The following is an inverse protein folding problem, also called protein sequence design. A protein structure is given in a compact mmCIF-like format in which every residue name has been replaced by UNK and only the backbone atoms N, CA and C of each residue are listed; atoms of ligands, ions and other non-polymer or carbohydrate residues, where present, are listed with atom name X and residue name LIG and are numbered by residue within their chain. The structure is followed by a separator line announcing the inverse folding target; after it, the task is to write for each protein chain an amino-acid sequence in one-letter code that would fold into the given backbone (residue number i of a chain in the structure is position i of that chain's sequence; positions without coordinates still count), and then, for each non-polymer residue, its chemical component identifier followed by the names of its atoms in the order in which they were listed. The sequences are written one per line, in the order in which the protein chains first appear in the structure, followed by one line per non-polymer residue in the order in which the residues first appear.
data_IF_066307448411
#
_entry.id   IF_066307448411
#
_cell.length_a   1.000
_cell.length_b   1.000
_cell.length_c   1.000
_cell.angle_alpha   90.00
_cell.angle_beta   90.00
_cell.angle_gamma   90.00
#
_symmetry.space_group_name_H-M   'P 1'
#
loop_
_entity.id
_entity.type
_entity.pdbx_description
1 polymer ?
#
# COMPACT_ATOMS: atom_id res chain seq x y z
N UNK A 1 -9.32 19.88 -15.56
CA UNK A 1 -8.50 20.85 -14.77
C UNK A 1 -7.89 20.80 -13.29
N UNK A 2 -8.28 19.49 -13.06
CA UNK A 2 -7.48 18.44 -12.12
C UNK A 2 -6.94 17.61 -12.62
N UNK A 3 -6.78 16.81 -13.53
CA UNK A 3 -5.88 15.61 -14.11
C UNK A 3 -4.78 16.06 -14.78
N UNK A 4 -4.71 17.23 -15.37
CA UNK A 4 -3.40 17.70 -15.18
C UNK A 4 -2.37 17.80 -14.01
N UNK A 5 -2.89 18.64 -13.25
CA UNK A 5 -1.56 18.26 -12.00
C UNK A 5 -1.58 17.54 -11.45
N UNK A 6 -2.69 16.09 -11.04
CA UNK A 6 -2.18 14.87 -10.49
C UNK A 6 -1.53 14.37 -11.48
N UNK A 7 -1.58 14.49 -13.05
CA UNK A 7 -0.56 13.37 -14.05
C UNK A 7 1.44 14.34 -13.80
N UNK A 8 1.15 15.41 -13.31
CA UNK A 8 2.43 16.42 -12.84
C UNK A 8 3.12 16.21 -11.66
N UNK A 9 2.59 15.34 -10.42
CA UNK A 9 2.77 15.21 -9.50
C UNK A 9 4.03 14.24 -9.38
N UNK A 10 5.82 14.78 -9.24
CA UNK A 10 6.81 13.74 -9.41
C UNK A 10 6.43 12.59 -8.39
N UNK A 11 5.82 12.43 -7.19
CA UNK A 11 5.76 11.28 -6.29
C UNK A 11 4.29 10.13 -7.03
N UNK A 12 3.93 10.78 -7.59
CA UNK A 12 2.89 9.93 -8.84
C UNK A 12 3.60 9.11 -9.77
N UNK A 13 4.07 10.18 -10.66
CA UNK A 13 4.87 9.99 -11.76
C UNK A 13 6.22 8.59 -11.22
N UNK A 14 6.89 8.66 -9.98
CA UNK A 14 7.69 7.99 -10.00
C UNK A 14 7.12 6.80 -9.00
N UNK A 15 6.02 6.59 -8.61
CA UNK A 15 5.15 5.31 -8.00
C UNK A 15 5.12 4.65 -9.39
N UNK A 16 4.34 5.23 -10.14
CA UNK A 16 3.93 4.69 -11.72
C UNK A 16 5.14 3.97 -12.37
N UNK A 17 6.39 4.39 -12.19
CA UNK A 17 7.54 4.38 -12.66
C UNK A 17 8.31 3.09 -12.35
N UNK A 18 8.32 3.08 -11.03
CA UNK A 18 8.16 1.48 -9.95
C UNK A 18 7.38 0.49 -10.59
N UNK A 19 6.25 0.78 -10.57
CA UNK A 19 5.10 0.15 -10.61
C UNK A 19 5.41 -0.73 -12.06
N UNK A 20 5.41 0.17 -12.93
CA UNK A 20 6.35 -0.23 -14.80
C UNK A 20 7.19 -1.07 -14.59
N UNK A 21 8.50 -0.76 -13.54
CA UNK A 21 9.32 -1.97 -13.54
C UNK A 21 9.42 -3.03 -12.79
N UNK A 22 8.43 -2.89 -12.19
CA UNK A 22 8.00 -4.15 -11.03
C UNK A 22 7.43 -5.01 -11.81
N UNK A 23 6.12 -5.02 -12.51
CA UNK A 23 4.99 -6.04 -12.77
C UNK A 23 5.19 -5.85 -14.31
N UNK A 24 4.72 -6.59 -15.02
CA UNK A 24 4.80 -7.47 -16.77
C UNK A 24 3.61 -7.59 -16.89
N UNK A 25 2.82 -7.93 -16.28
CA UNK A 25 1.05 -8.45 -16.46
C UNK A 25 -0.14 -7.80 -15.76
N UNK A 26 0.45 -7.44 -14.20
CA UNK A 26 -0.51 -7.11 -13.32
C UNK A 26 -1.17 -5.61 -13.52
N UNK A 27 -2.13 -5.33 -13.86
CA UNK A 27 -2.66 -3.89 -14.31
C UNK A 27 -2.61 -3.00 -13.57
N UNK A 28 -2.26 -2.99 -11.71
CA UNK A 28 -1.35 -2.31 -10.82
C UNK A 28 -0.31 -1.43 -11.48
N UNK A 29 0.27 -1.67 -12.53
CA UNK A 29 1.39 -0.64 -13.45
C UNK A 29 0.95 0.04 -14.31
N UNK A 30 -0.60 -0.33 -14.41
CA UNK A 30 -1.62 1.27 -15.46
C UNK A 30 -1.64 2.31 -14.24
N UNK A 31 -1.26 3.10 -14.46
CA UNK A 31 -2.04 4.87 -14.26
C UNK A 31 -3.74 4.66 -14.08
N UNK A 32 -4.27 4.74 -12.88
CA UNK A 32 -5.55 5.09 -12.37
C UNK A 32 -5.97 6.28 -13.29
N UNK A 33 -5.54 7.26 -13.05
CA UNK A 33 -5.85 8.69 -14.08
C UNK A 33 -5.78 8.42 -15.78
N UNK A 34 -4.80 7.28 -16.24
CA UNK A 34 -4.88 7.18 -17.44
C UNK A 34 -4.45 8.79 -17.82
N UNK A 35 -4.46 8.34 -19.31
CA UNK A 35 -3.49 9.23 -20.37
C UNK A 35 -5.23 10.03 -21.05
N UNK A 36 -3.98 11.00 -21.97
CA UNK A 36 -4.95 12.07 -22.94
C UNK A 36 -5.75 10.66 -23.88
N UNK A 37 -4.82 9.61 -24.15
CA UNK A 37 -5.30 9.14 -25.49
C UNK A 37 -6.51 7.87 -25.01
N UNK A 38 -6.50 7.60 -23.30
CA UNK A 38 -6.99 6.23 -22.73
C UNK A 38 -8.58 7.03 -22.71
N UNK A 39 -7.94 8.69 -21.78
CA UNK A 39 -9.83 9.06 -21.55
C UNK A 39 -10.67 9.75 -22.90
N UNK A 40 -9.85 9.64 -24.08
CA UNK A 40 -10.32 9.91 -25.12
C UNK A 40 -11.27 9.25 -25.58
N UNK A 41 -10.97 7.64 -25.10
CA UNK A 41 -11.95 6.67 -25.97
C UNK A 41 -13.00 6.76 -24.69
N UNK A 42 -13.40 7.01 -23.68
CA UNK A 42 -14.12 6.71 -22.40
C UNK A 42 -15.39 7.00 -23.32
N UNK A 43 -16.75 6.42 -23.34
CA UNK A 43 -17.71 6.85 -23.67
C UNK A 43 -18.92 6.53 -22.70
N UNK A 44 -20.36 7.91 -22.79
CA UNK A 44 -21.36 7.65 -21.78
C UNK A 44 -21.44 5.92 -22.18
N UNK A 45 -21.50 5.09 -22.67
CA UNK A 45 -22.24 3.72 -23.11
C UNK A 45 -21.47 2.80 -22.38
N UNK A 46 -19.88 2.68 -22.10
CA UNK A 46 -18.72 2.61 -21.50
C UNK A 46 -19.02 2.58 -19.85
N UNK A 47 -19.02 4.05 -19.41
CA UNK A 47 -19.39 4.31 -18.48
C UNK A 47 -20.81 4.00 -17.47
N UNK A 48 -22.17 3.84 -18.13
CA UNK A 48 -23.26 2.97 -18.25
C UNK A 48 -22.63 1.12 -17.87
N UNK A 49 -21.91 0.91 -18.74
CA UNK A 49 -21.49 -1.01 -18.77
C UNK A 49 -20.78 -0.80 -17.59
N UNK A 50 -19.92 0.02 -17.07
CA UNK A 50 -18.90 -0.06 -15.63
C UNK A 50 -19.91 0.19 -14.63
N UNK A 51 -20.70 1.16 -14.74
CA UNK A 51 -21.79 1.31 -13.23
C UNK A 51 -22.72 -0.02 -13.33
N UNK A 52 -23.54 -0.32 -14.27
CA UNK A 52 -24.53 -1.32 -13.85
C UNK A 52 -23.66 -2.98 -13.64
N UNK A 53 -22.35 -2.38 -13.79
CA UNK A 53 -21.76 -4.02 -13.69
C UNK A 53 -21.28 -3.67 -12.27
N UNK A 54 -20.53 -2.70 -11.65
CA UNK A 54 -19.95 -2.45 -10.07
C UNK A 54 -21.00 -2.42 -9.37
N UNK A 55 -22.01 -1.08 -9.53
CA UNK A 55 -22.91 -0.56 -8.68
C UNK A 55 -24.32 -1.40 -8.31
N UNK A 56 -24.30 -2.61 -8.19
CA UNK A 56 -25.02 -3.28 -7.45
C UNK A 56 -24.91 -3.80 -5.73
N UNK A 57 -26.56 -3.94 -5.17
CA UNK A 57 -26.37 -3.98 -3.73
C UNK A 57 -25.26 -5.32 -3.31
N UNK A 58 -25.60 -6.13 -4.01
CA UNK A 58 -24.69 -7.63 -3.87
C UNK A 58 -22.97 -7.17 -3.65
N UNK A 59 -22.56 -5.89 -4.00
CA UNK A 59 -21.02 -5.80 -4.14
C UNK A 59 -20.67 -4.43 -3.18
N UNK A 60 -22.27 -4.04 -2.70
CA UNK A 60 -21.58 -3.00 -1.71
C UNK A 60 -21.83 -2.72 -0.08
N UNK A 61 -21.48 -2.39 0.15
CA UNK A 61 -21.49 -1.65 1.83
C UNK A 61 -21.76 -0.76 2.42
N UNK A 62 -22.65 -0.62 3.47
CA UNK A 62 -23.17 0.66 3.47
C UNK A 62 -22.59 0.93 5.58
N UNK A 63 -22.04 1.61 5.51
CA UNK A 63 -21.59 1.97 6.82
C UNK A 63 -22.06 2.94 7.04
N UNK A 64 -22.94 3.44 8.41
CA UNK A 64 -23.03 4.40 9.31
C UNK A 64 -22.68 4.24 10.41
N UNK A 65 -21.87 5.70 10.73
CA UNK A 65 -20.87 5.94 12.07
C UNK A 65 -21.65 7.37 12.70
N UNK A 66 -21.45 7.29 13.88
CA UNK A 66 -22.37 8.89 14.52
C UNK A 66 -23.48 8.36 15.82
N UNK A 67 -23.81 9.97 15.86
CA UNK A 67 -25.46 10.01 16.79
C UNK A 67 -26.59 9.76 15.59
N UNK A 68 -26.15 8.28 15.49
CA UNK A 68 -27.59 8.22 14.87
C UNK A 68 -28.58 6.98 15.43
N UNK A 69 -29.43 7.00 14.94
CA UNK A 69 -30.70 5.96 15.31
C UNK A 69 -30.18 4.77 14.41
N UNK A 70 -30.59 3.58 14.38
CA UNK A 70 -30.15 2.44 13.63
C UNK A 70 -31.85 2.03 12.90
N UNK A 71 -32.94 2.32 13.65
CA UNK A 71 -33.98 1.61 12.90
C UNK A 71 -34.66 2.70 11.91
N UNK A 72 -33.76 3.84 12.28
CA UNK A 72 -34.07 5.39 11.62
C UNK A 72 -33.41 5.06 10.31
N UNK A 73 -31.78 4.45 10.31
CA UNK A 73 -31.47 4.31 9.02
C UNK A 73 -31.76 2.73 8.35
N UNK A 74 -32.15 2.14 8.67
CA UNK A 74 -32.75 0.67 8.46
C UNK A 74 -33.81 1.25 7.69
N UNK A 75 -34.87 2.15 8.20
CA UNK A 75 -35.87 2.25 7.93
C UNK A 75 -36.13 3.07 6.31
N UNK A 76 -35.04 4.22 6.36
CA UNK A 76 -34.45 4.78 4.79
C UNK A 76 -34.03 3.94 3.84
N UNK A 77 -33.08 3.14 4.56
CA UNK A 77 -32.41 1.95 3.57
C UNK A 77 -33.65 1.02 2.81
N UNK A 78 -34.51 0.82 3.12
CA UNK A 78 -35.20 0.13 2.94
C UNK A 78 -36.17 0.53 1.86
N UNK A 79 -36.69 1.89 2.08
CA UNK A 79 -37.37 2.63 1.35
C UNK A 79 -36.62 3.07 0.13
N UNK A 80 -35.87 3.21 0.60
CA UNK A 80 -34.76 3.55 -0.57
C UNK A 80 -33.84 2.92 -1.83
N UNK A 81 -33.35 1.87 -1.27
CA UNK A 81 -32.66 0.83 -1.99
C UNK A 81 -33.22 -0.17 -2.51
N UNK A 82 -33.78 -0.73 -3.77
CA UNK A 82 -34.25 -1.25 -4.08
C UNK A 82 -33.51 -2.54 -4.63
N UNK A 83 -34.42 -3.71 -3.86
CA UNK A 83 -34.02 -5.01 -4.12
C UNK A 83 -33.67 -5.06 -5.43
N UNK A 84 -31.99 -5.74 -5.88
CA UNK A 84 -31.31 -6.14 -7.13
C UNK A 84 -31.60 -7.49 -6.83
N UNK A 85 -31.16 -8.45 -8.28
CA UNK A 85 -30.66 -9.24 -8.58
C UNK A 85 -29.14 -9.40 -8.50
N UNK A 86 -28.80 -10.56 -7.56
CA UNK A 86 -27.77 -10.71 -6.54
C UNK A 86 -26.47 -10.86 -8.40
N UNK A 87 -25.71 -10.05 -8.35
CA UNK A 87 -24.30 -10.05 -9.38
C UNK A 87 -23.17 -10.79 -8.58
N UNK A 88 -22.75 -11.96 -9.01
CA UNK A 88 -20.97 -12.37 -8.72
C UNK A 88 -20.17 -11.66 -9.89
N UNK A 89 -19.37 -10.83 -9.28
CA UNK A 89 -18.69 -9.89 -9.79
C UNK A 89 -17.21 -10.98 -9.80
N UNK A 90 -16.84 -11.83 -10.85
CA UNK A 90 -15.58 -12.26 -10.88
C UNK A 90 -13.97 -12.18 -11.24
N UNK A 91 -13.21 -11.96 -10.09
CA UNK A 91 -11.77 -11.17 -10.36
C UNK A 91 -10.93 -12.09 -10.72
N UNK A 92 -10.00 -11.41 -12.16
CA UNK A 92 -9.31 -12.63 -12.33
C UNK A 92 -7.88 -11.94 -11.87
N UNK A 93 -7.31 -13.38 -10.99
CA UNK A 93 -5.89 -13.43 -10.73
C UNK A 93 -5.00 -13.79 -12.02
N UNK A 94 -4.32 -12.37 -12.08
CA UNK A 94 -3.00 -12.49 -13.08
C UNK A 94 -1.49 -12.90 -12.57
N UNK A 95 -1.42 -14.49 -12.95
CA UNK A 95 0.12 -15.02 -12.84
C UNK A 95 1.25 -14.22 -13.22
N UNK A 96 1.64 -13.00 -12.48
CA UNK A 96 2.89 -12.36 -12.10
C UNK A 96 4.37 -12.81 -12.31
N UNK A 97 5.00 -12.45 -13.02
CA UNK A 97 6.25 -13.31 -12.99
C UNK A 97 6.89 -12.87 -11.50
N UNK A 98 7.51 -13.59 -11.25
CA UNK A 98 8.31 -13.44 -9.83
C UNK A 98 9.13 -12.19 -9.81
N UNK A 99 9.87 -12.27 -10.75
CA UNK A 99 11.61 -11.13 -11.03
C UNK A 99 10.49 -9.95 -11.27
N UNK A 100 11.34 -8.67 -11.30
CA UNK A 100 11.19 -7.10 -12.02
C UNK A 100 11.72 -7.42 -12.89
N UNK A 101 11.08 -6.21 -13.90
CA UNK A 101 11.08 -6.17 -15.24
C UNK A 101 12.15 -5.09 -15.78
N UNK A 102 12.58 -4.08 -14.47
CA UNK A 102 13.48 -3.66 -14.64
C UNK A 102 13.98 -2.95 -13.06
N UNK A 103 14.97 -3.33 -12.85
CA UNK A 103 15.71 -2.56 -11.37
C UNK A 103 16.09 -1.40 -11.00
N UNK A 104 16.01 -0.54 -12.14
CA UNK A 104 16.32 0.94 -12.55
C UNK A 104 15.13 1.54 -13.41
N UNK A 105 14.62 2.63 -13.41
CA UNK A 105 13.39 3.09 -13.81
C UNK A 105 14.16 4.88 -13.46
N UNK A 106 14.36 5.76 -14.78
CA UNK A 106 14.63 7.10 -14.37
C UNK A 106 14.11 7.76 -15.56
N UNK A 107 13.45 9.23 -14.55
CA UNK A 107 12.78 9.49 -15.57
C UNK A 107 13.03 11.69 -15.48
N UNK A 108 13.31 12.42 -16.43
CA UNK A 108 13.57 13.91 -15.56
C UNK A 108 12.28 14.63 -15.89
N UNK A 109 12.06 15.73 -14.75
CA UNK A 109 10.97 16.09 -14.34
C UNK A 109 11.67 17.90 -13.55
N UNK A 110 11.07 18.53 -13.93
CA UNK A 110 11.38 19.95 -12.99
C UNK A 110 11.06 19.96 -11.63
N UNK A 111 12.03 19.23 -10.94
CA UNK A 111 12.06 18.97 -9.10
C UNK A 111 13.16 19.81 -8.32
N UNK A 112 13.51 20.10 -7.57
CA UNK A 112 14.79 20.77 -6.59
C UNK A 112 15.27 19.47 -6.27
N UNK A 113 14.88 18.82 -5.85
CA UNK A 113 15.47 17.50 -5.40
C UNK A 113 15.31 15.92 -5.93
N UNK A 114 15.91 15.33 -6.21
CA UNK A 114 15.79 14.21 -7.13
C UNK A 114 13.96 13.44 -5.89
N UNK A 115 13.67 12.83 -6.42
CA UNK A 115 12.49 12.22 -6.11
C UNK A 115 12.50 10.64 -6.32
N UNK A 116 12.27 9.73 -5.41
CA UNK A 116 12.53 8.38 -5.48
C UNK A 116 11.31 7.25 -4.58
N UNK A 117 11.32 6.24 -5.93
CA UNK A 117 10.56 5.42 -5.16
C UNK A 117 11.31 3.66 -4.91
N UNK A 118 11.43 3.37 -4.01
CA UNK A 118 12.27 2.03 -3.97
C UNK A 118 11.56 0.89 -3.67
N UNK A 119 10.75 0.03 -4.45
CA UNK A 119 10.31 -1.50 -4.10
C UNK A 119 10.79 -2.91 -4.30
N UNK A 120 10.39 -3.63 -3.40
CA UNK A 120 10.92 -4.89 -3.40
C UNK A 120 9.65 -5.53 -3.11
N UNK A 121 9.81 -6.39 -4.55
CA UNK A 121 8.19 -7.40 -5.08
C UNK A 121 8.61 -8.51 -4.31
N UNK A 122 6.90 -8.66 -3.91
CA UNK A 122 6.71 -10.16 -3.84
C UNK A 122 6.57 -10.81 -4.40
N UNK A 123 6.74 -12.01 -4.18
CA UNK A 123 6.35 -13.30 -4.95
C UNK A 123 5.20 -14.42 -4.61
N UNK A 124 3.88 -13.42 -4.97
CA UNK A 124 2.47 -13.63 -4.78
C UNK A 124 1.54 -14.46 -5.32
N UNK A 125 1.54 -15.76 -4.77
CA UNK A 125 1.25 -17.14 -4.71
C UNK A 125 -0.75 -17.54 -4.94
N UNK A 126 -1.58 -16.49 -4.16
CA UNK A 126 -2.09 -16.36 -4.29
C UNK A 126 -2.95 -15.38 -4.09
N UNK A 127 -4.21 -14.82 -4.69
CA UNK A 127 -4.92 -13.60 -4.86
C UNK A 127 -5.16 -13.11 -3.38
N UNK A 128 -5.51 -13.62 -2.35
CA UNK A 128 -5.29 -12.75 -1.34
C UNK A 128 -4.63 -12.98 -0.04
N UNK A 129 -4.54 -12.07 1.35
CA UNK A 129 -3.45 -12.21 1.90
C UNK A 129 -3.96 -12.08 3.27
N UNK A 130 -3.50 -12.89 4.22
CA UNK A 130 -3.64 -13.01 5.56
C UNK A 130 -3.80 -11.62 6.47
N UNK A 131 -4.30 -11.04 6.88
CA UNK A 131 -4.40 -9.79 8.21
C UNK A 131 -2.91 -9.93 8.98
N UNK A 132 -2.67 -11.30 9.04
CA UNK A 132 -1.36 -11.52 9.74
C UNK A 132 0.09 -11.03 9.20
N UNK A 133 -0.03 -11.66 8.00
CA UNK A 133 1.32 -11.17 6.94
C UNK A 133 0.86 -9.73 6.76
N UNK A 134 0.12 -8.87 6.52
CA UNK A 134 0.09 -7.72 6.19
C UNK A 134 0.26 -6.57 7.48
N UNK A 135 0.09 -7.27 8.64
CA UNK A 135 0.74 -6.14 9.77
C UNK A 135 2.40 -6.78 10.36
N UNK A 136 2.58 -8.00 9.95
CA UNK A 136 4.13 -8.50 9.96
C UNK A 136 4.98 -7.58 8.97
N UNK A 137 4.22 -7.38 7.39
CA UNK A 137 5.25 -6.52 6.90
C UNK A 137 5.21 -5.21 7.14
N UNK A 138 3.90 -4.45 7.72
CA UNK A 138 4.26 -3.09 8.47
C UNK A 138 5.09 -3.17 9.43
N UNK A 139 5.49 -4.44 10.13
CA UNK A 139 6.25 -4.29 11.48
C UNK A 139 7.86 -4.10 10.61
N UNK A 140 7.83 -5.32 9.56
CA UNK A 140 8.99 -5.03 9.02
C UNK A 140 9.49 -3.72 8.37
N UNK A 141 8.56 -2.86 7.88
CA UNK A 141 8.73 -1.68 7.79
C UNK A 141 9.29 -1.04 8.62
N UNK A 142 8.70 -0.47 9.85
CA UNK A 142 8.98 -0.22 10.68
C UNK A 142 10.20 -0.49 11.77
N UNK A 143 10.87 -1.89 11.61
CA UNK A 143 12.28 -2.31 11.85
C UNK A 143 12.92 -1.93 10.93
N UNK A 144 12.72 -1.97 9.69
CA UNK A 144 13.74 -1.55 8.47
C UNK A 144 14.34 0.57 8.42
N UNK A 145 13.11 0.99 8.51
CA UNK A 145 13.43 2.36 8.61
C UNK A 145 12.03 3.64 9.36
N UNK A 146 11.60 2.60 9.77
CA UNK A 146 11.16 3.54 10.85
C UNK A 146 11.57 4.70 11.92
N UNK A 147 10.95 5.97 11.43
CA UNK A 147 11.12 6.98 12.52
C UNK A 147 11.94 7.15 13.72
N UNK A 148 11.90 5.63 14.62
CA UNK A 148 12.54 5.26 15.37
C UNK A 148 13.84 4.76 15.47
N UNK A 149 13.91 3.81 13.97
CA UNK A 149 15.39 3.12 13.82
C UNK A 149 16.30 4.29 13.48
N UNK A 150 16.91 3.65 14.05
CA UNK A 150 18.87 3.76 13.75
C UNK A 150 19.21 4.23 12.15
N UNK A 151 18.82 3.59 10.93
CA UNK A 151 19.07 3.67 10.17
C UNK A 151 18.30 4.91 9.20
N UNK A 152 16.87 5.18 10.29
CA UNK A 152 16.34 6.53 9.43
C UNK A 152 17.05 7.92 10.70
N UNK A 153 17.55 8.00 11.45
CA UNK A 153 17.93 8.65 12.24
C UNK A 153 19.47 9.28 11.78
N UNK A 154 20.01 8.30 11.19
CA UNK A 154 21.48 8.30 10.33
C UNK A 154 21.35 9.08 9.15
N UNK A 155 20.25 8.08 8.21
CA UNK A 155 20.13 9.22 6.82
C UNK A 155 19.61 10.12 6.64
N UNK A 156 18.61 10.66 7.88
CA UNK A 156 17.86 12.06 8.13
C UNK A 156 19.36 13.08 8.74
N UNK A 157 20.29 13.18 9.51
CA UNK A 157 21.24 13.19 10.25
C UNK A 157 22.14 13.67 8.91
N UNK A 158 22.58 12.93 8.06
CA UNK A 158 23.28 12.84 6.98
C UNK A 158 22.99 13.77 5.72
N UNK A 159 22.20 14.26 5.69
CA UNK A 159 21.13 15.00 4.99
C UNK A 159 20.77 14.02 3.72
N UNK A 160 20.96 12.88 3.38
CA UNK A 160 20.58 11.76 2.74
C UNK A 160 18.98 11.60 2.54
N UNK A 161 17.97 11.74 3.39
CA UNK A 161 16.75 12.07 3.19
C UNK A 161 16.24 13.31 3.87
N UNK A 162 14.82 13.64 3.58
CA UNK A 162 14.28 14.55 4.57
C UNK A 162 12.96 13.96 5.20
N UNK A 163 12.40 14.73 6.00
CA UNK A 163 10.93 14.67 6.36
C UNK A 163 9.87 13.86 5.88
N UNK A 164 10.12 14.55 4.26
CA UNK A 164 8.82 13.50 3.60
C UNK A 164 9.32 12.03 3.22
N UNK A 165 10.29 11.67 3.47
CA UNK A 165 10.84 10.17 3.77
C UNK A 165 9.61 9.34 4.33
N UNK A 166 8.70 7.96 3.81
CA UNK A 166 8.03 7.14 4.17
C UNK A 166 7.96 5.99 3.54
N UNK A 167 6.68 5.20 4.16
CA UNK A 167 7.30 4.03 3.89
C UNK A 167 5.76 2.87 3.96
N UNK A 168 5.50 2.24 3.08
CA UNK A 168 4.21 1.74 2.92
C UNK A 168 4.15 0.38 2.48
N UNK A 169 2.98 -0.81 2.97
CA UNK A 169 3.54 -2.26 2.40
C UNK A 169 2.14 -2.01 1.46
N UNK A 170 2.80 -1.93 0.18
CA UNK A 170 1.37 -1.37 -0.95
C UNK A 170 0.97 -3.18 -1.53
N UNK A 171 -0.47 -3.60 -1.49
CA UNK A 171 -0.77 -4.73 -1.82
C UNK A 171 -2.63 -4.62 -2.29
N UNK A 172 -2.52 -5.78 -2.79
CA UNK A 172 -3.98 -6.07 -2.87
C UNK A 172 -4.04 -7.38 -3.87
N UNK A 173 -5.48 -7.15 -4.73
CA UNK A 173 -5.36 -8.68 -5.22
C UNK A 173 -4.45 -9.10 -6.09
N UNK A 174 -3.72 -10.05 -5.70
CA UNK A 174 -2.62 -10.66 -6.60
C UNK A 174 -1.18 -9.57 -7.29
N UNK A 175 -1.02 -8.87 -5.97
CA UNK A 175 0.14 -8.24 -6.04
C UNK A 175 0.37 -7.77 -4.65
N UNK A 176 1.86 -7.41 -4.54
CA UNK A 176 2.14 -6.95 -3.40
C UNK A 176 3.85 -6.59 -3.18
N UNK A 177 4.41 -5.06 -2.78
CA UNK A 177 5.64 -4.67 -2.71
C UNK A 177 5.07 -4.02 -1.08
N UNK A 178 6.74 -3.96 -0.69
CA UNK A 178 7.70 -3.12 0.13
C UNK A 178 7.79 -1.84 -0.18
N UNK A 179 7.11 -0.53 -0.34
CA UNK A 179 7.82 1.13 -0.90
C UNK A 179 8.19 1.65 -0.03
N UNK A 180 9.95 2.39 -0.27
CA UNK A 180 10.02 3.24 0.58
C UNK A 180 10.38 4.37 -0.98
N UNK A 181 10.02 5.66 -0.51
CA UNK A 181 9.56 6.63 -1.16
C UNK A 181 10.48 8.52 -0.20
N UNK A 182 10.42 9.00 -1.07
CA UNK A 182 10.89 10.43 -0.39
C UNK A 182 11.75 11.19 -1.66
N UNK A 183 12.74 12.09 -1.10
CA UNK A 183 13.12 12.95 -1.92
C UNK A 183 15.02 12.57 -0.52
N UNK A 184 15.77 12.52 -2.51
CA UNK A 184 16.86 12.15 -1.41
C UNK A 184 18.14 12.79 -3.08
N UNK A 185 19.55 13.30 -2.23
CA UNK A 185 20.37 13.81 -2.76
C UNK A 185 20.92 12.59 -3.72
N UNK A 186 21.13 11.22 -3.49
CA UNK A 186 21.45 9.94 -3.88
C UNK A 186 20.71 8.86 -3.30
N UNK A 187 19.49 8.45 -4.47
CA UNK A 187 18.51 7.57 -4.07
C UNK A 187 18.69 6.01 -4.15
N UNK A 188 20.25 6.31 -4.85
CA UNK A 188 21.33 4.73 -4.79
C UNK A 188 21.67 4.43 -3.46
N UNK A 189 22.61 5.35 -2.95
CA UNK A 189 22.98 4.75 -1.85
C UNK A 189 21.62 4.84 -0.44
N UNK A 190 20.38 5.62 -0.40
CA UNK A 190 19.44 5.14 -0.07
C UNK A 190 18.95 3.75 -0.22
N UNK A 191 18.98 3.08 -1.51
CA UNK A 191 18.72 1.53 -1.62
C UNK A 191 19.66 0.47 -1.37
N UNK A 192 21.10 1.14 -0.93
CA UNK A 192 22.12 0.21 -0.37
C UNK A 192 21.78 0.31 0.69
N UNK A 193 21.88 1.09 1.61
CA UNK A 193 21.32 0.97 2.78
C UNK A 193 20.24 0.11 3.46
N UNK A 194 18.84 0.47 3.10
CA UNK A 194 17.95 -0.16 2.87
C UNK A 194 18.13 -1.34 2.49
N UNK A 195 18.52 -2.11 1.58
CA UNK A 195 18.82 -3.58 1.53
C UNK A 195 19.73 -4.14 2.30
N UNK A 196 21.25 -3.30 2.79
CA UNK A 196 21.33 -3.71 3.88
C UNK A 196 20.92 -4.07 4.94
N UNK A 197 20.42 -2.71 5.78
CA UNK A 197 19.42 -3.38 7.13
C UNK A 197 18.71 -4.44 6.77
N UNK A 198 17.97 -4.34 5.74
CA UNK A 198 16.96 -5.95 5.96
C UNK A 198 17.71 -7.78 5.72
N UNK A 199 19.06 -7.07 4.69
CA UNK A 199 19.87 -7.78 4.65
C UNK A 199 20.78 -8.33 6.35
N UNK A 200 20.82 -7.00 7.39
CA UNK A 200 21.10 -7.51 8.19
C UNK A 200 19.83 -8.25 9.41
N UNK A 201 18.89 -8.08 9.41
CA UNK A 201 17.33 -8.32 10.20
C UNK A 201 17.60 -9.45 9.83
N UNK A 202 17.66 -10.11 8.07
CA UNK A 202 17.60 -11.77 7.94
C UNK A 202 18.84 -12.56 8.49
N UNK A 203 19.79 -11.96 8.55
CA UNK A 203 21.05 -12.43 9.21
C UNK A 203 20.91 -12.63 10.65
N UNK A 204 20.70 -11.60 11.48
CA UNK A 204 20.66 -11.43 12.62
C UNK A 204 19.74 -11.57 13.51
N UNK A 205 18.56 -11.77 12.96
CA UNK A 205 17.14 -11.73 13.39
C UNK A 205 16.91 -10.27 13.65
N UNK A 206 15.88 -10.40 14.38
CA UNK A 206 14.65 -9.17 15.10
C UNK A 206 15.00 -9.00 16.31
N UNK A 207 15.79 -7.74 17.02
CA UNK A 207 15.56 -7.87 18.70
C UNK A 207 14.00 -7.30 18.77
N UNK A 208 14.21 -8.12 20.31
CA UNK A 208 13.12 -8.36 21.39
C UNK A 208 12.49 -7.00 21.89
N UNK A 209 13.26 -6.06 21.85
CA UNK A 209 12.31 -4.57 22.17
C UNK A 209 12.81 -3.82 21.07
N UNK A 210 12.93 -3.94 19.79
CA UNK A 210 12.46 -3.26 18.73
C UNK A 210 10.90 -3.53 18.19
N UNK A 211 11.06 -4.97 18.28
CA UNK A 211 9.57 -5.73 17.95
C UNK A 211 8.48 -5.39 18.91
N UNK A 212 8.85 -5.46 20.69
CA UNK A 212 7.47 -5.39 21.15
C UNK A 212 7.47 -3.62 21.62
N UNK A 213 8.67 -2.85 20.92
CA UNK A 213 8.10 -1.15 20.56
C UNK A 213 7.21 -1.26 19.83
N UNK A 214 7.58 -1.64 18.70
CA UNK A 214 6.69 -1.60 17.33
C UNK A 214 5.58 -1.82 17.74
N UNK A 215 5.14 -3.36 17.78
CA UNK A 215 4.06 -3.69 18.33
C UNK A 215 3.13 -3.10 19.08
N UNK A 216 3.72 -2.63 19.98
CA UNK A 216 2.81 -1.80 21.43
C UNK A 216 2.40 -0.19 20.60
N UNK A 217 3.56 0.29 19.79
CA UNK A 217 3.00 1.09 19.18
C UNK A 217 2.09 1.17 17.84
N UNK A 218 1.95 0.02 17.45
CA UNK A 218 0.84 -0.26 16.35
C UNK A 218 -0.59 -0.46 16.86
N UNK A 219 -0.13 -1.49 18.00
CA UNK A 219 -1.96 -1.17 18.78
C UNK A 219 -2.33 0.13 19.73
N UNK A 220 -1.45 0.69 19.92
CA UNK A 220 -1.72 2.09 20.26
C UNK A 220 -2.33 2.78 19.46
N UNK A 221 -1.75 2.70 18.38
CA UNK A 221 -2.34 3.41 17.00
C UNK A 221 -3.97 2.78 16.82
N UNK A 222 -4.09 1.60 16.78
CA UNK A 222 -5.23 0.83 16.46
C UNK A 222 -6.47 1.37 17.54
N UNK A 223 -6.11 1.40 18.96
CA UNK A 223 -6.57 2.00 19.78
C UNK A 223 -7.03 3.30 19.58
N UNK A 224 -6.08 4.01 18.92
CA UNK A 224 -6.23 5.64 18.80
C UNK A 224 -7.30 6.19 18.12
N UNK A 225 -7.28 5.30 16.63
CA UNK A 225 -7.87 4.86 15.35
C UNK A 225 -9.60 5.04 15.74
N UNK A 226 -9.88 4.71 17.20
CA UNK A 226 -11.44 4.17 17.46
C UNK A 226 -11.92 5.90 17.89
N UNK A 227 -10.86 7.04 18.16
CA UNK A 227 -11.73 8.06 18.91
C UNK A 227 -12.11 9.04 17.44
N UNK A 228 -11.82 9.01 16.29
CA UNK A 228 -11.90 9.34 14.90
C UNK A 228 -13.27 8.62 14.23
N UNK A 229 -14.81 9.01 14.29
CA UNK A 229 -16.03 8.12 13.62
C UNK A 229 -15.51 8.12 11.75
N UNK A 230 -15.05 8.58 11.37
CA UNK A 230 -14.27 8.28 10.12
C UNK A 230 -13.82 7.00 9.69
N UNK A 231 -12.25 7.10 10.34
CA UNK A 231 -11.66 6.03 11.16
C UNK A 231 -12.33 4.67 10.91
N UNK A 232 -13.23 4.93 11.87
CA UNK A 232 -14.06 3.70 12.56
C UNK A 232 -14.67 2.96 11.44
N UNK A 233 -15.61 4.28 10.55
CA UNK A 233 -16.49 3.71 9.39
C UNK A 233 -15.31 3.03 8.43
N UNK A 234 -14.81 3.51 7.60
CA UNK A 234 -13.63 2.65 6.97
C UNK A 234 -13.11 1.69 7.42
N UNK A 235 -12.60 1.38 8.59
CA UNK A 235 -12.32 0.28 8.94
C UNK A 235 -13.57 -0.39 9.13
N UNK A 236 -14.68 -0.47 9.39
CA UNK A 236 -15.76 -1.68 9.31
C UNK A 236 -16.14 -1.35 7.68
N UNK A 237 -15.93 -0.66 6.66
CA UNK A 237 -16.29 -1.30 5.47
C UNK A 237 -15.40 -2.65 4.89
N UNK A 238 -13.78 -1.94 5.41
CA UNK A 238 -12.80 -2.49 5.11
C UNK A 238 -12.86 -3.97 5.46
N UNK A 239 -12.78 -4.28 6.99
CA UNK A 239 -13.25 -5.88 7.95
C UNK A 239 -14.37 -6.13 7.04
N UNK A 240 -15.12 -5.72 6.77
CA UNK A 240 -16.61 -6.59 6.28
C UNK A 240 -15.99 -6.93 5.18
N UNK A 241 -15.44 -6.03 3.86
CA UNK A 241 -15.27 -6.83 2.51
C UNK A 241 -14.09 -8.29 2.74
N UNK A 242 -13.15 -8.02 3.95
CA UNK A 242 -12.25 -8.79 3.82
C UNK A 242 -12.81 -10.24 4.80
N UNK A 243 -13.94 -10.25 5.26
CA UNK A 243 -14.36 -11.06 6.05
C UNK A 243 -13.79 -11.27 7.86
N UNK A 244 -13.57 -9.74 8.44
CA UNK A 244 -12.92 -9.44 9.23
C UNK A 244 -13.47 -8.56 10.20
N UNK A 245 -13.37 -8.09 12.14
CA UNK A 245 -13.79 -7.05 11.88
C UNK A 245 -12.51 -6.50 12.65
N UNK A 246 -13.67 -4.73 13.08
CA UNK A 246 -13.01 -4.21 13.44
C UNK A 246 -11.58 -4.50 14.70
N UNK A 247 -12.18 -5.03 14.74
CA UNK A 247 -10.92 -5.59 16.41
C UNK A 247 -9.92 -6.72 15.74
N UNK A 248 -10.08 -7.53 14.57
CA UNK A 248 -8.76 -8.38 13.82
C UNK A 248 -7.77 -8.12 14.13
N UNK A 249 -7.29 -6.71 13.83
CA UNK A 249 -5.99 -6.09 14.04
C UNK A 249 -5.57 -5.92 14.99
N UNK A 250 -6.32 -5.78 16.08
CA UNK A 250 -5.64 -5.85 17.49
C UNK A 250 -5.50 -7.09 17.78
N UNK A 251 -6.66 -8.43 17.76
CA UNK A 251 -6.69 -9.40 18.14
C UNK A 251 -5.07 -10.33 18.12
N UNK A 252 -4.85 -9.96 16.08
CA UNK A 252 -3.59 -10.64 15.73
C UNK A 252 -2.36 -9.67 16.56
N UNK A 253 -2.75 -8.67 16.57
CA UNK A 253 -0.94 -7.47 17.17
C UNK A 253 -0.98 -7.97 18.97
N UNK A 254 -2.12 -8.48 19.55
CA UNK A 254 -2.04 -9.28 21.13
C UNK A 254 -1.25 -10.99 20.70
N UNK A 255 -1.25 -11.59 19.93
CA UNK A 255 -0.81 -12.91 19.32
C UNK A 255 0.35 -13.10 18.73
N UNK A 256 0.63 -11.67 18.17
CA UNK A 256 1.83 -11.76 17.10
C UNK A 256 3.28 -12.12 18.32
N UNK A 257 3.96 -13.08 17.38
CA UNK A 257 5.33 -13.24 18.29
C UNK A 257 6.58 -12.75 17.39
N UNK A 258 7.72 -12.53 17.85
CA UNK A 258 8.96 -12.01 16.81
C UNK A 258 9.34 -12.84 16.11
N UNK A 259 8.95 -14.41 15.70
CA UNK A 259 9.22 -15.59 15.11
C UNK A 259 8.18 -15.11 13.96
N UNK A 260 6.78 -14.87 13.81
CA UNK A 260 6.16 -14.90 12.89
C UNK A 260 6.64 -13.57 11.99
N UNK A 261 7.08 -12.21 12.26
CA UNK A 261 7.85 -11.36 11.65
C UNK A 261 9.59 -11.84 10.84
N UNK A 262 9.90 -12.53 11.38
CA UNK A 262 10.82 -13.05 11.37
C UNK A 262 10.73 -14.50 9.92
N UNK A 263 9.66 -15.11 10.07
CA UNK A 263 9.75 -15.80 9.19
C UNK A 263 8.67 -14.99 7.81
N UNK A 264 7.91 -14.06 7.82
CA UNK A 264 7.88 -13.48 7.21
C UNK A 264 8.68 -12.48 6.37
N UNK A 265 9.49 -12.08 7.21
CA UNK A 265 11.18 -11.05 6.44
C UNK A 265 11.54 -12.14 5.24
N UNK A 266 11.68 -12.96 6.00
CA UNK A 266 12.44 -14.57 5.38
C UNK A 266 11.88 -14.56 4.07
N UNK A 267 10.16 -15.04 3.42
CA UNK A 267 9.55 -15.43 2.98
C UNK A 267 9.30 -14.49 1.78
N UNK A 268 9.16 -13.10 2.23
CA UNK A 268 8.48 -12.41 1.48
C UNK A 268 9.74 -11.01 0.12
N UNK A 269 10.88 -10.85 1.19
CA UNK A 269 11.35 -9.64 0.58
C UNK A 269 13.04 -10.60 -0.07
N UNK A 270 13.01 -10.04 -1.05
CA UNK A 270 14.28 -10.70 -1.74
C UNK A 270 15.04 -9.13 -1.80
N UNK A 271 16.31 -8.90 -1.72
CA UNK A 271 16.29 -7.52 -1.80
C UNK A 271 17.20 -6.79 -3.33
N UNK A 272 17.33 -8.71 -3.92
CA UNK A 272 18.08 -8.49 -5.34
C UNK A 272 16.95 -8.17 -6.28
N UNK A 273 15.54 -8.63 -5.93
CA UNK A 273 14.33 -8.42 -6.17
C UNK A 273 13.49 -6.84 -6.33
N UNK A 274 13.83 -5.91 -6.40
CA UNK A 274 13.81 -4.45 -6.17
C UNK A 274 13.86 -3.90 -7.50
N UNK A 275 12.73 -3.05 -7.38
CA UNK A 275 13.13 -1.57 -8.52
C UNK A 275 13.50 -0.24 -7.80
N UNK A 276 14.26 0.24 -8.20
CA UNK A 276 14.62 1.72 -8.11
C UNK A 276 14.15 3.10 -9.19
N UNK A 277 13.40 3.48 -8.75
CA UNK A 277 12.45 4.72 -9.73
C UNK A 277 12.86 5.98 -9.24
N UNK A 278 13.22 6.47 -10.12
CA UNK A 278 14.32 7.86 -9.70
C UNK A 278 13.43 9.38 -10.63
N UNK A 279 13.22 10.30 -10.49
CA UNK A 279 12.83 11.38 -10.99
C UNK A 279 14.23 12.62 -10.97
N UNK A 280 14.74 12.85 -11.69
CA UNK A 280 15.95 13.96 -11.47
C UNK A 280 15.61 15.41 -12.45
N UNK A 281 16.11 16.05 -11.79
CA UNK A 281 15.99 17.69 -12.49
C UNK A 281 15.89 17.19 -13.91
N UNK A 282 15.13 17.74 -15.15
CA UNK A 282 15.41 18.13 -16.21
C UNK A 282 16.56 19.42 -15.75
N UNK A 283 17.15 18.92 -17.35
CA UNK A 283 18.17 20.42 -17.40
C UNK A 283 17.82 21.34 -18.47
#
# INVERSE_FOLDING_TARGET
VGSEMCIRDSSWEVLFGMLRGMYKKHPVRIDIAGTVESISHITAELLYKCYGTFYNLSNMVLCVAGNVDVDTVLSVADKVLKKQPEKKIERKFHEEPKEVCESYVEEYLPVATPVFALGYKEDVKTPERSLKDVICSNIILELVAGKTSKLYSDMLSDGLINTAFGFEFFEGYGYACQIYSGESRDPEKVRELISGKINELKRDGVDEKDFERIRRKLYGRAVFDFNDIESIANEMVSATFNGETVFSGMEVLENLTKEDVEKRLLSSVDTENCVLSVIKLSL
#
